data_IF_438129789366
#
_entry.id   IF_438129789366
#
_cell.length_a   1.000
_cell.length_b   1.000
_cell.length_c   1.000
_cell.angle_alpha   90.00
_cell.angle_beta   90.00
_cell.angle_gamma   90.00
#
_symmetry.space_group_name_H-M   'P 1'
#
loop_
_entity.id
_entity.type
_entity.pdbx_description
1 polymer ?
#
# COMPACT_ATOMS: atom_id res chain seq x y z
N UNK A 1 -19.48 21.46 -42.06
CA UNK A 1 -18.15 21.94 -42.10
C UNK A 1 -18.06 22.11 -40.50
N UNK A 2 -17.14 20.99 -39.77
CA UNK A 2 -17.37 20.49 -38.03
C UNK A 2 -16.22 21.59 -37.34
N UNK A 3 -16.18 22.20 -36.69
CA UNK A 3 -15.50 22.98 -36.56
C UNK A 3 -16.02 23.04 -34.49
N UNK A 4 -15.48 22.46 -33.84
CA UNK A 4 -15.61 22.22 -32.38
C UNK A 4 -14.36 22.11 -31.92
N UNK A 5 -13.76 23.32 -31.19
CA UNK A 5 -12.62 23.08 -30.19
C UNK A 5 -12.44 23.60 -28.72
N UNK A 6 -13.27 22.87 -27.96
CA UNK A 6 -13.58 23.36 -26.66
C UNK A 6 -13.43 22.25 -25.61
N UNK A 7 -11.55 22.97 -24.78
CA UNK A 7 -11.51 21.26 -23.49
C UNK A 7 -11.49 21.98 -22.24
N UNK A 8 -11.28 20.81 -21.62
CA UNK A 8 -11.01 21.23 -19.90
C UNK A 8 -9.93 20.42 -19.92
N UNK A 9 -8.87 21.30 -19.06
CA UNK A 9 -7.88 21.19 -18.85
C UNK A 9 -7.62 21.16 -17.08
N UNK A 10 -7.02 20.20 -16.14
CA UNK A 10 -6.97 19.65 -15.29
C UNK A 10 -5.43 19.87 -14.46
N UNK A 11 -5.56 20.70 -13.42
CA UNK A 11 -4.07 21.10 -12.57
C UNK A 11 -4.21 20.52 -11.34
N UNK A 12 -3.28 20.52 -11.06
CA UNK A 12 -2.57 20.10 -9.43
C UNK A 12 -1.27 20.63 -8.81
N UNK A 13 -1.76 21.12 -7.95
CA UNK A 13 -1.15 21.81 -7.16
C UNK A 13 -0.77 21.52 -5.68
N UNK A 14 0.46 20.82 -4.93
CA UNK A 14 1.08 20.28 -3.40
C UNK A 14 0.69 21.23 -2.64
N UNK A 15 -0.18 21.23 -1.59
CA UNK A 15 -0.54 22.32 -0.90
C UNK A 15 0.51 23.03 0.20
N UNK A 16 1.42 21.93 0.62
CA UNK A 16 2.48 22.27 1.41
C UNK A 16 3.82 23.10 0.67
N UNK A 17 3.46 22.40 -0.81
CA UNK A 17 4.56 22.90 -1.92
C UNK A 17 4.00 24.49 -2.66
N UNK A 18 4.11 25.63 -2.21
CA UNK A 18 3.78 26.43 -2.51
C UNK A 18 4.65 27.08 -3.76
N UNK A 19 6.08 26.95 -3.77
CA UNK A 19 7.10 26.96 -4.87
C UNK A 19 6.74 26.30 -6.21
N UNK A 20 6.66 24.83 -5.80
CA UNK A 20 5.95 24.60 -7.33
C UNK A 20 4.73 24.80 -7.89
N UNK A 21 4.84 25.75 -9.24
CA UNK A 21 3.51 26.10 -9.33
C UNK A 21 2.74 24.80 -9.91
N UNK A 22 1.32 25.30 -10.30
CA UNK A 22 0.68 24.43 -10.78
C UNK A 22 0.94 23.23 -12.08
N UNK A 23 0.40 21.97 -11.92
CA UNK A 23 0.74 20.93 -12.85
C UNK A 23 -0.44 20.82 -13.52
N UNK A 24 -0.10 20.53 -14.83
CA UNK A 24 -1.15 20.15 -15.72
C UNK A 24 -1.41 18.66 -15.59
N UNK A 25 -2.12 17.83 -15.41
CA UNK A 25 -2.05 16.58 -15.11
C UNK A 25 -1.79 15.64 -16.41
N UNK A 26 -1.65 16.04 -17.28
CA UNK A 26 -1.81 15.16 -18.55
C UNK A 26 -3.41 14.87 -18.87
N UNK A 27 -4.36 15.03 -18.59
CA UNK A 27 -5.17 14.86 -18.86
C UNK A 27 -6.37 16.25 -18.89
N UNK A 28 -7.26 15.74 -20.63
CA UNK A 28 -8.29 17.16 -20.97
C UNK A 28 -9.46 16.06 -21.28
N UNK A 29 -10.42 16.82 -20.87
CA UNK A 29 -11.81 16.64 -21.91
C UNK A 29 -11.89 17.80 -22.97
N UNK A 30 -12.30 16.68 -24.48
CA UNK A 30 -13.02 17.81 -25.55
C UNK A 30 -14.12 18.02 -25.23
N UNK A 31 -14.98 19.31 -25.21
CA UNK A 31 -16.22 19.66 -25.09
C UNK A 31 -16.40 19.45 -26.57
N UNK A 32 -17.80 18.44 -26.63
CA UNK A 32 -18.47 19.12 -28.25
C UNK A 32 -19.24 19.62 -28.11
N UNK A 33 -20.29 19.57 -27.25
CA UNK A 33 -21.07 20.36 -27.34
C UNK A 33 -21.19 21.47 -25.68
N UNK A 34 -20.46 22.75 -25.23
CA UNK A 34 -20.71 23.89 -24.27
C UNK A 34 -21.76 23.87 -23.16
N UNK A 35 -23.20 23.90 -24.33
CA UNK A 35 -24.05 23.98 -23.79
C UNK A 35 -24.69 22.83 -23.02
N UNK A 36 -24.12 21.55 -23.28
CA UNK A 36 -25.17 20.44 -22.97
C UNK A 36 -23.80 19.91 -21.45
N UNK A 37 -22.27 20.30 -22.03
CA UNK A 37 -21.05 19.62 -21.14
C UNK A 37 -20.28 20.41 -20.59
N UNK A 38 -20.77 22.00 -20.70
CA UNK A 38 -20.32 23.28 -19.75
C UNK A 38 -21.51 23.72 -18.97
N UNK A 39 -22.78 23.20 -19.01
CA UNK A 39 -24.08 23.48 -18.50
C UNK A 39 -24.34 22.13 -17.83
N UNK A 40 -25.96 22.65 -17.41
CA UNK A 40 -26.69 21.93 -16.23
C UNK A 40 -27.00 19.84 -16.72
N UNK A 41 -26.75 19.67 -18.27
CA UNK A 41 -27.02 18.84 -19.00
C UNK A 41 -25.71 17.72 -18.29
N UNK A 42 -24.28 17.53 -17.92
CA UNK A 42 -23.47 17.11 -17.85
C UNK A 42 -22.70 17.96 -16.68
N UNK A 43 -22.59 17.89 -15.38
CA UNK A 43 -21.72 18.20 -13.90
C UNK A 43 -20.81 17.39 -13.83
N UNK A 44 -20.11 16.24 -14.26
CA UNK A 44 -19.25 15.75 -13.66
C UNK A 44 -18.11 14.87 -14.81
N UNK A 45 -17.07 14.92 -14.44
CA UNK A 45 -15.87 14.48 -15.55
C UNK A 45 -15.42 13.02 -14.69
N UNK A 46 -15.04 11.89 -14.94
CA UNK A 46 -13.74 10.89 -14.31
C UNK A 46 -12.41 11.21 -14.26
N UNK A 47 -11.58 11.28 -13.78
CA UNK A 47 -10.70 11.50 -14.10
C UNK A 47 -9.49 10.01 -13.06
N UNK A 48 -8.63 9.87 -13.40
CA UNK A 48 -8.08 8.86 -12.71
C UNK A 48 -7.35 9.45 -11.60
N UNK A 49 -7.24 8.19 -10.48
CA UNK A 49 -7.17 8.36 -9.09
C UNK A 49 -4.99 8.94 -8.83
N UNK A 50 -4.41 8.18 -9.84
CA UNK A 50 -3.13 8.43 -9.54
C UNK A 50 -2.37 9.67 -9.95
N UNK A 51 -3.58 10.94 -10.59
CA UNK A 51 -3.03 12.07 -10.30
C UNK A 51 -2.31 13.29 -8.99
N UNK A 52 -3.28 11.93 -7.70
CA UNK A 52 -2.92 12.93 -6.57
C UNK A 52 -2.22 11.36 -5.85
N UNK A 53 -1.06 12.09 -5.07
CA UNK A 53 -0.17 11.03 -4.06
C UNK A 53 -1.21 10.65 -3.15
N UNK A 54 -1.48 9.65 -2.08
CA UNK A 54 -2.17 9.14 -1.31
C UNK A 54 -1.70 9.93 0.31
N UNK A 55 -2.82 10.48 1.00
CA UNK A 55 -2.50 11.40 1.73
C UNK A 55 -1.62 12.21 1.74
N UNK A 56 -1.41 13.02 0.52
CA UNK A 56 -1.13 14.28 0.37
C UNK A 56 -2.13 15.28 -0.17
N UNK A 57 -2.10 16.33 0.56
CA UNK A 57 -3.20 17.52 0.23
C UNK A 57 -2.94 18.41 -1.29
N UNK A 58 -3.39 18.12 -2.44
CA UNK A 58 -3.29 19.18 -3.80
C UNK A 58 -4.41 19.89 -3.40
N UNK A 59 -4.04 21.07 -3.64
CA UNK A 59 -5.20 21.97 -4.95
C UNK A 59 -5.44 21.59 -5.97
N UNK A 60 -6.73 21.49 -6.39
CA UNK A 60 -7.30 21.12 -7.52
C UNK A 60 -7.90 22.22 -8.23
N UNK A 61 -7.55 22.24 -9.90
CA UNK A 61 -8.40 23.07 -10.32
C UNK A 61 -8.47 22.92 -11.70
N UNK A 62 -9.66 23.47 -12.64
CA UNK A 62 -10.01 23.29 -14.08
C UNK A 62 -9.93 24.45 -14.70
N UNK A 63 -9.27 24.08 -15.91
CA UNK A 63 -9.35 25.46 -16.90
C UNK A 63 -10.61 25.13 -18.02
N UNK A 64 -11.73 25.56 -18.05
CA UNK A 64 -11.92 25.74 -19.14
C UNK A 64 -11.73 26.09 -20.50
N UNK A 65 -11.03 25.93 -21.65
CA UNK A 65 -10.62 26.49 -22.92
C UNK A 65 -11.78 26.82 -23.70
N UNK A 66 -12.59 27.92 -23.98
CA UNK A 66 -14.08 28.32 -24.96
C UNK A 66 -12.86 28.71 -26.54
N UNK A 67 -14.11 28.51 -26.81
CA UNK A 67 -13.46 28.56 -28.66
C UNK A 67 -13.63 29.53 -29.23
N UNK A 68 -12.70 29.63 -30.43
CA UNK A 68 -12.84 31.08 -30.99
C UNK A 68 -12.05 32.20 -30.90
N UNK A 69 -11.30 32.06 -29.84
CA UNK A 69 -10.29 33.09 -28.95
C UNK A 69 -11.47 34.05 -27.87
N UNK A 70 -12.55 33.18 -27.32
CA UNK A 70 -13.36 33.90 -26.22
C UNK A 70 -13.15 33.54 -25.28
N UNK A 71 -11.27 33.30 -24.90
CA UNK A 71 -10.31 33.25 -23.54
C UNK A 71 -10.95 31.90 -22.98
N UNK A 72 -10.67 31.98 -21.52
CA UNK A 72 -10.44 30.48 -20.89
C UNK A 72 -11.56 30.93 -19.60
N UNK A 73 -11.96 29.92 -18.94
CA UNK A 73 -13.19 30.08 -17.67
C UNK A 73 -12.55 29.28 -16.53
N UNK A 74 -11.74 29.81 -15.09
CA UNK A 74 -11.17 29.00 -14.64
C UNK A 74 -11.97 28.77 -13.16
N UNK A 75 -11.85 27.60 -12.82
CA UNK A 75 -12.57 27.20 -11.79
C UNK A 75 -11.80 27.44 -9.96
N UNK A 76 -12.54 27.64 -8.89
CA UNK A 76 -12.06 28.06 -7.99
C UNK A 76 -11.36 26.67 -7.19
N UNK A 77 -10.19 27.49 -6.82
CA UNK A 77 -8.91 25.61 -6.31
C UNK A 77 -10.11 25.59 -5.08
N UNK A 78 -9.68 24.32 -4.99
CA UNK A 78 -10.52 22.78 -3.91
C UNK A 78 -9.32 22.17 -3.44
N UNK A 79 -9.37 22.11 -2.44
CA UNK A 79 -8.35 21.34 -1.70
C UNK A 79 -8.54 19.82 -1.77
N UNK A 80 -8.14 19.12 -2.52
CA UNK A 80 -8.32 17.63 -2.27
C UNK A 80 -7.52 16.41 -1.90
N UNK A 81 -7.95 15.55 -0.95
CA UNK A 81 -7.07 14.71 0.11
C UNK A 81 -7.42 13.27 -0.76
N UNK A 82 -6.82 12.91 -1.58
CA UNK A 82 -6.74 11.36 -1.73
C UNK A 82 -6.34 10.08 -1.25
N UNK A 83 -7.23 9.82 -0.16
CA UNK A 83 -7.06 9.04 0.87
C UNK A 83 -7.10 7.31 0.32
N UNK A 84 -7.32 7.18 -1.01
CA UNK A 84 -7.23 6.01 -1.79
C UNK A 84 -9.00 5.52 -1.79
N UNK A 85 -9.28 4.31 -2.17
CA UNK A 85 -10.40 3.82 -2.41
C UNK A 85 -10.26 2.67 -3.29
N UNK A 86 -9.50 2.01 -4.40
CA UNK A 86 -9.55 1.23 -4.53
C UNK A 86 -9.33 -0.08 -3.67
N UNK A 87 -10.20 -0.87 -3.84
CA UNK A 87 -10.31 -2.02 -2.13
C UNK A 87 -8.81 -2.94 -3.43
N UNK A 88 -8.20 -3.41 -2.35
CA UNK A 88 -6.80 -3.89 -2.99
C UNK A 88 -7.18 -5.35 -2.43
N UNK A 89 -7.17 -6.52 -3.08
CA UNK A 89 -7.27 -7.82 -3.01
C UNK A 89 -6.12 -9.06 -3.56
N UNK A 90 -5.47 -9.95 -3.36
CA UNK A 90 -5.02 -10.69 -4.30
C UNK A 90 -5.99 -11.28 -5.16
N UNK A 91 -5.24 -11.69 -6.14
CA UNK A 91 -5.88 -11.52 -7.79
C UNK A 91 -6.50 -13.25 -7.87
N UNK A 92 -7.58 -13.43 -6.78
CA UNK A 92 -8.26 -14.84 -7.06
C UNK A 92 -7.80 -15.99 -8.00
N UNK A 93 -7.69 -15.46 -9.27
CA UNK A 93 -7.73 -16.43 -10.35
C UNK A 93 -6.56 -16.94 -10.97
N UNK A 94 -5.92 -16.51 -9.96
CA UNK A 94 -3.87 -17.03 -10.61
C UNK A 94 -4.48 -18.45 -9.55
N UNK A 95 -3.83 -19.67 -10.45
CA UNK A 95 -3.08 -20.29 -9.49
C UNK A 95 -1.42 -19.71 -8.68
N UNK A 96 -1.67 -20.62 -7.76
CA UNK A 96 -1.19 -20.97 -6.85
C UNK A 96 -0.18 -22.14 -6.39
N UNK A 97 0.98 -22.12 -6.60
CA UNK A 97 1.42 -23.48 -6.70
C UNK A 97 2.38 -23.66 -4.96
N UNK A 98 2.46 -22.65 -4.72
CA UNK A 98 3.04 -22.74 -3.18
C UNK A 98 2.50 -22.44 -1.84
N UNK A 99 2.86 -22.75 -0.87
CA UNK A 99 2.23 -22.39 0.02
C UNK A 99 2.32 -21.65 0.89
N UNK A 100 1.46 -20.94 1.77
CA UNK A 100 1.41 -19.35 1.93
C UNK A 100 2.38 -19.10 3.09
N UNK A 101 2.96 -18.29 3.08
CA UNK A 101 3.93 -17.41 3.92
C UNK A 101 3.30 -17.61 5.69
N UNK A 102 4.21 -18.00 6.28
CA UNK A 102 3.87 -17.77 8.08
C UNK A 102 4.07 -15.78 7.99
N UNK A 103 2.83 -15.78 8.95
CA UNK A 103 2.92 -14.61 9.11
C UNK A 103 3.40 -14.82 10.94
N UNK A 104 4.02 -13.70 11.45
CA UNK A 104 4.45 -13.77 13.03
C UNK A 104 4.34 -12.43 13.55
N UNK A 105 3.98 -11.84 14.88
CA UNK A 105 3.99 -10.78 15.66
C UNK A 105 5.46 -10.12 15.92
N UNK A 106 5.34 -8.81 16.31
CA UNK A 106 6.53 -8.09 16.40
C UNK A 106 7.32 -8.68 17.40
N UNK A 107 7.22 -10.20 17.64
CA UNK A 107 8.15 -10.95 18.74
C UNK A 107 9.37 -11.55 17.73
N UNK A 108 8.97 -11.41 16.22
CA UNK A 108 10.17 -12.25 15.70
C UNK A 108 9.69 -13.65 15.72
N UNK A 109 10.91 -14.56 14.61
CA UNK A 109 10.81 -15.85 14.91
C UNK A 109 11.70 -16.10 15.66
N UNK A 110 11.51 -16.17 16.99
CA UNK A 110 11.93 -17.15 18.60
C UNK A 110 11.06 -18.37 18.21
N UNK A 111 11.70 -19.36 19.11
CA UNK A 111 11.27 -20.63 19.02
C UNK A 111 9.75 -20.56 19.68
N UNK A 112 9.36 -20.04 20.80
CA UNK A 112 8.09 -19.64 21.32
C UNK A 112 7.35 -18.87 21.14
N UNK A 113 7.75 -18.40 19.78
CA UNK A 113 6.47 -17.71 18.91
C UNK A 113 6.09 -18.34 17.85
N UNK A 114 5.05 -18.92 17.58
CA UNK A 114 4.19 -19.83 16.40
C UNK A 114 3.66 -19.13 15.48
N UNK A 115 3.53 -19.35 14.14
CA UNK A 115 2.98 -18.23 13.02
C UNK A 115 1.49 -18.25 13.49
N UNK A 116 0.93 -17.08 13.09
CA UNK A 116 -0.07 -16.14 13.21
C UNK A 116 -1.30 -17.27 12.53
N UNK A 117 -2.18 -18.23 12.59
CA UNK A 117 -3.21 -18.90 11.75
C UNK A 117 -3.55 -17.81 10.83
N UNK A 118 -4.12 -18.02 9.56
CA UNK A 118 -5.14 -17.59 8.96
C UNK A 118 -6.48 -17.28 9.37
N UNK A 119 -6.83 -16.08 9.25
CA UNK A 119 -8.44 -15.78 9.72
C UNK A 119 -8.22 -15.41 11.18
N UNK A 120 -7.15 -14.93 11.52
CA UNK A 120 -7.21 -14.33 13.26
C UNK A 120 -7.19 -12.91 12.47
N UNK A 121 -7.36 -11.93 13.38
CA UNK A 121 -7.32 -10.58 13.12
C UNK A 121 -6.18 -10.32 14.05
N UNK A 122 -5.09 -9.28 13.24
CA UNK A 122 -4.37 -8.69 13.95
C UNK A 122 -4.51 -7.26 14.51
N UNK A 123 -4.58 -7.56 16.28
CA UNK A 123 -4.64 -6.37 16.98
C UNK A 123 -3.34 -5.47 16.75
N UNK A 124 -3.53 -4.36 17.65
CA UNK A 124 -2.35 -3.59 17.56
C UNK A 124 -1.18 -4.19 18.67
N UNK A 125 -1.74 -4.99 19.67
CA UNK A 125 -0.84 -6.12 20.43
C UNK A 125 0.40 -6.98 19.20
N UNK A 126 -0.25 -7.36 18.26
CA UNK A 126 0.61 -8.45 17.57
C UNK A 126 2.10 -7.13 16.47
N UNK A 127 1.43 -6.00 16.73
CA UNK A 127 2.67 -4.80 16.15
C UNK A 127 3.17 -3.85 16.91
N UNK A 128 2.67 -4.39 17.96
CA UNK A 128 3.51 -3.54 19.28
C UNK A 128 5.04 -3.95 19.44
N UNK A 129 5.99 -2.83 19.92
CA UNK A 129 7.29 -2.51 19.89
C UNK A 129 7.23 -3.72 21.35
N UNK A 130 7.91 -4.74 20.91
CA UNK A 130 8.52 -5.60 22.27
C UNK A 130 10.19 -5.41 22.10
N UNK A 131 10.73 -5.64 23.40
CA UNK A 131 11.69 -5.63 24.14
C UNK A 131 13.23 -5.88 22.93
N UNK A 132 12.57 -7.12 22.35
CA UNK A 132 13.56 -7.87 21.21
C UNK A 132 13.72 -7.29 20.06
N UNK A 133 12.82 -6.40 19.52
CA UNK A 133 12.26 -5.27 18.28
C UNK A 133 12.69 -4.37 18.43
N UNK A 134 14.13 -4.01 18.78
CA UNK A 134 14.65 -2.67 19.36
C UNK A 134 16.08 -2.87 18.44
N UNK A 135 15.95 -2.55 17.12
CA UNK A 135 17.10 -2.25 16.37
C UNK A 135 18.04 -1.64 17.02
N UNK A 136 19.36 -1.84 17.37
CA UNK A 136 20.61 -1.39 17.73
C UNK A 136 20.58 -0.03 16.82
N UNK A 137 20.82 0.30 15.92
CA UNK A 137 20.38 1.57 15.07
C UNK A 137 19.19 2.01 14.95
N UNK A 138 19.40 2.95 15.18
CA UNK A 138 17.42 3.98 15.78
C UNK A 138 17.35 4.55 14.31
N UNK A 139 17.81 4.10 13.65
CA UNK A 139 17.49 4.40 12.02
C UNK A 139 16.86 3.29 11.46
N UNK A 140 17.06 2.27 11.92
CA UNK A 140 16.44 0.96 11.25
C UNK A 140 15.06 1.05 11.66
N UNK A 141 13.98 0.66 10.63
CA UNK A 141 12.89 1.00 11.33
C UNK A 141 12.63 -0.06 12.27
N UNK A 142 11.36 -0.21 13.37
CA UNK A 142 10.58 -1.37 14.07
C UNK A 142 9.52 -2.17 12.73
N UNK A 143 9.94 -3.33 13.07
CA UNK A 143 9.58 -4.34 12.51
C UNK A 143 7.83 -4.90 13.43
N UNK A 144 7.03 -4.42 12.39
CA UNK A 144 5.86 -5.28 13.09
C UNK A 144 4.96 -6.40 13.01
N UNK A 145 5.34 -7.16 11.62
CA UNK A 145 5.60 -8.11 11.44
C UNK A 145 6.26 -8.98 10.58
N UNK A 146 6.61 -9.88 11.11
CA UNK A 146 7.81 -11.20 10.24
C UNK A 146 6.83 -11.77 9.32
N UNK A 147 7.33 -11.75 8.01
CA UNK A 147 6.79 -12.90 7.46
C UNK A 147 7.60 -13.85 6.27
N UNK A 148 7.05 -15.11 6.86
CA UNK A 148 8.26 -15.80 6.53
C UNK A 148 8.08 -17.01 5.23
N UNK A 149 8.68 -17.02 4.37
CA UNK A 149 8.18 -17.70 2.97
C UNK A 149 9.91 -19.17 2.82
N UNK A 150 8.93 -19.91 3.37
CA UNK A 150 9.79 -21.43 3.22
C UNK A 150 10.09 -21.68 1.84
N UNK A 151 11.61 -22.11 1.64
CA UNK A 151 12.29 -22.96 0.72
C UNK A 151 12.27 -24.84 0.81
N UNK A 152 12.48 -25.29 -0.33
CA UNK A 152 12.74 -26.75 0.20
C UNK A 152 12.93 -26.87 -1.72
N UNK A 153 14.20 -27.31 -1.73
CA UNK A 153 14.07 -28.70 -3.55
C UNK A 153 13.45 -29.88 -3.31
N UNK A 154 13.15 -30.43 -2.98
CA UNK A 154 12.69 -32.11 -2.35
C UNK A 154 10.99 -31.81 -2.00
N UNK A 155 10.60 -30.71 -1.56
CA UNK A 155 9.22 -30.48 -1.20
C UNK A 155 8.09 -30.14 -1.69
N UNK A 156 7.01 -30.58 -2.51
CA UNK A 156 6.07 -30.01 -2.80
C UNK A 156 5.24 -28.52 -1.95
N UNK A 157 5.06 -27.37 -2.63
CA UNK A 157 4.27 -26.79 -2.10
C UNK A 157 5.23 -25.34 -1.34
N UNK A 158 6.97 -25.88 -1.84
CA UNK A 158 7.89 -24.87 -0.71
C UNK A 158 8.74 -24.23 -2.06
N UNK A 159 9.17 -23.36 -1.78
CA UNK A 159 10.01 -22.26 -2.69
C UNK A 159 11.17 -22.91 -3.07
N UNK A 160 11.51 -23.52 -4.46
CA UNK A 160 13.01 -23.77 -4.94
C UNK A 160 13.69 -23.01 -4.54
N UNK A 161 14.88 -23.68 -3.86
CA UNK A 161 16.86 -22.66 -3.76
C UNK A 161 16.88 -21.43 -4.81
N UNK A 162 17.22 -20.49 -4.89
CA UNK A 162 17.94 -19.79 -5.70
C UNK A 162 17.02 -19.28 -6.11
N UNK A 163 15.54 -19.33 -6.01
CA UNK A 163 14.25 -18.68 -6.98
C UNK A 163 14.86 -17.15 -6.03
N UNK A 164 13.85 -16.62 -7.72
CA UNK A 164 13.76 -14.96 -7.03
C UNK A 164 12.27 -14.62 -6.51
N UNK A 165 12.01 -14.24 -5.06
CA UNK A 165 10.57 -14.08 -4.76
C UNK A 165 10.19 -13.13 -3.95
N UNK A 166 9.04 -12.57 -4.71
CA UNK A 166 8.53 -10.71 -4.84
C UNK A 166 7.51 -10.92 -3.36
N UNK A 167 7.82 -10.18 -2.21
CA UNK A 167 6.37 -10.53 -1.17
C UNK A 167 5.90 -9.54 -1.55
N UNK A 168 3.96 -9.52 -1.51
CA UNK A 168 2.86 -7.82 -1.86
C UNK A 168 2.09 -8.36 -0.53
N UNK A 169 1.96 -7.10 -0.38
CA UNK A 169 0.96 -6.60 1.39
C UNK A 169 -0.22 -6.50 0.77
N UNK A 170 -0.97 -6.28 0.90
CA UNK A 170 -2.29 -5.96 0.83
C UNK A 170 -3.11 -5.58 2.24
N UNK A 171 -3.97 -4.25 2.00
CA UNK A 171 -4.59 -4.10 3.54
C UNK A 171 -5.80 -2.99 2.55
N UNK A 172 -7.22 -3.94 3.26
CA UNK A 172 -8.79 -3.64 3.23
C UNK A 172 -8.70 -2.59 4.28
N UNK A 173 -9.56 -1.57 4.12
CA UNK A 173 -10.04 -1.20 5.82
C UNK A 173 -10.95 0.22 5.65
N UNK A 174 -11.57 0.91 6.12
CA UNK A 174 -12.57 2.26 5.92
C UNK A 174 -11.33 3.48 5.92
N UNK A 175 -10.58 3.07 6.57
CA UNK A 175 -9.69 4.55 6.73
C UNK A 175 -8.14 4.07 6.09
N UNK A 176 -8.26 2.66 5.20
CA UNK A 176 -7.04 2.65 4.59
C UNK A 176 -7.18 1.32 3.64
N UNK A 177 -6.72 1.80 2.74
CA UNK A 177 -6.40 0.58 0.93
C UNK A 177 -5.08 1.09 0.82
N UNK A 178 -4.15 -0.12 0.74
CA UNK A 178 -3.10 -0.08 0.47
C UNK A 178 -2.68 -1.58 -0.42
N UNK A 179 -1.77 -1.71 -1.92
CA UNK A 179 -1.25 -2.06 -2.39
C UNK A 179 0.08 -1.57 -2.38
N UNK A 180 0.77 -3.00 -1.73
CA UNK A 180 2.75 -2.86 -1.42
C UNK A 180 3.53 -3.61 -1.64
N UNK A 181 4.48 -3.81 -2.62
CA UNK A 181 5.48 -5.02 -2.74
C UNK A 181 6.41 -4.41 -1.81
N UNK A 182 6.72 -4.99 -0.52
CA UNK A 182 7.12 -5.26 0.39
C UNK A 182 8.90 -5.52 0.10
N UNK A 183 8.86 -6.37 -0.44
CA UNK A 183 10.57 -6.20 -1.17
C UNK A 183 10.67 -7.71 -1.87
N UNK A 184 11.74 -8.01 -2.23
CA UNK A 184 12.06 -8.75 -3.36
C UNK A 184 13.70 -9.50 -2.95
N UNK A 185 13.68 -10.61 -2.87
CA UNK A 185 14.97 -10.90 -2.46
C UNK A 185 15.12 -12.70 -2.87
N UNK A 186 16.19 -12.96 -3.05
CA UNK A 186 16.26 -14.74 -3.41
C UNK A 186 16.65 -15.61 -2.77
N UNK A 187 15.54 -16.65 -2.58
CA UNK A 187 15.79 -18.12 -1.43
C UNK A 187 16.44 -18.37 -1.19
N UNK A 188 17.74 -18.73 -0.10
CA UNK A 188 18.62 -18.59 0.38
C UNK A 188 18.73 -20.31 0.08
N UNK A 189 20.44 -20.67 -0.28
CA UNK A 189 20.73 -21.76 -0.39
C UNK A 189 21.19 -22.68 0.99
N UNK A 190 21.26 -21.62 2.22
CA UNK A 190 21.87 -21.75 3.25
C UNK A 190 20.26 -22.01 4.01
N UNK A 191 20.14 -22.83 5.11
CA UNK A 191 19.28 -22.65 6.57
C UNK A 191 19.96 -21.66 7.03
N UNK A 192 18.54 -20.79 7.63
CA UNK A 192 17.95 -20.07 8.44
C UNK A 192 18.93 -20.23 9.88
N UNK A 193 20.06 -19.98 10.34
CA UNK A 193 20.12 -20.44 12.37
C UNK A 193 19.40 -20.49 12.93
N UNK A 194 18.60 -19.48 13.04
CA UNK A 194 17.15 -19.60 14.51
C UNK A 194 16.27 -20.62 13.82
N UNK A 195 15.65 -20.38 12.79
CA UNK A 195 14.65 -21.77 12.44
C UNK A 195 15.35 -22.69 12.16
N UNK A 196 16.34 -23.32 11.29
CA UNK A 196 16.54 -24.45 10.95
C UNK A 196 16.26 -24.88 9.63
N UNK A 197 15.34 -23.73 9.25
CA UNK A 197 14.65 -23.67 7.69
C UNK A 197 15.19 -22.98 7.14
N UNK A 198 15.19 -23.25 5.66
CA UNK A 198 15.51 -22.44 4.46
C UNK A 198 14.63 -21.76 4.21
N UNK A 199 14.26 -19.85 4.87
CA UNK A 199 13.46 -18.96 4.82
C UNK A 199 14.07 -18.13 4.42
N UNK A 200 13.31 -17.17 3.66
CA UNK A 200 12.97 -15.92 3.52
C UNK A 200 12.21 -15.36 4.49
N UNK A 201 13.09 -13.97 4.98
CA UNK A 201 12.06 -13.17 6.03
C UNK A 201 11.83 -11.94 6.09
N UNK A 202 10.73 -11.81 5.52
CA UNK A 202 10.41 -10.14 5.07
C UNK A 202 10.04 -9.60 6.48
N UNK A 203 10.45 -8.35 6.68
CA UNK A 203 10.02 -7.07 7.76
C UNK A 203 9.40 -6.12 7.51
N UNK A 204 8.01 -5.85 7.75
CA UNK A 204 6.84 -4.92 7.83
C UNK A 204 6.96 -4.27 8.41
N UNK A 205 6.87 -3.00 8.07
CA UNK A 205 7.34 -1.93 9.08
C UNK A 205 5.92 -1.56 10.06
N UNK A 206 6.24 -1.45 11.27
CA UNK A 206 4.86 -0.92 12.38
C UNK A 206 4.61 0.20 11.56
N UNK A 207 4.89 1.60 10.77
CA UNK A 207 4.38 2.36 10.54
C UNK A 207 3.30 1.90 9.66
N UNK A 208 3.12 1.40 8.90
CA UNK A 208 2.43 0.89 8.06
C UNK A 208 1.49 -0.09 8.50
N UNK A 209 1.33 -0.74 9.45
CA UNK A 209 0.48 -1.53 10.33
C UNK A 209 -0.47 -0.37 11.27
N UNK A 210 -0.06 0.39 12.01
CA UNK A 210 -0.70 1.74 12.67
C UNK A 210 -1.80 2.00 12.45
N UNK A 211 -2.76 2.17 13.45
CA UNK A 211 -4.24 2.98 13.20
C UNK A 211 -4.84 2.32 12.05
N UNK A 212 -5.53 1.37 11.80
CA UNK A 212 -6.53 0.97 11.08
C UNK A 212 -7.57 0.65 11.05
N UNK A 213 -8.57 0.90 10.76
CA UNK A 213 -9.92 0.45 11.55
C UNK A 213 -11.21 0.90 10.33
N UNK A 214 -12.19 0.60 10.70
CA UNK A 214 -13.94 1.56 10.08
C UNK A 214 -14.62 0.32 9.27
N UNK A 215 -14.28 -0.96 9.69
CA UNK A 215 -15.40 -1.81 9.44
C UNK A 215 -14.57 -2.68 7.77
N UNK A 216 -15.10 -4.32 7.90
CA UNK A 216 -14.68 -4.93 6.80
C UNK A 216 -13.13 -4.69 6.82
N UNK A 217 -12.32 -5.22 7.87
CA UNK A 217 -10.81 -4.94 7.64
C UNK A 217 -10.32 -5.95 6.95
N UNK A 218 -9.41 -6.17 6.47
CA UNK A 218 -8.37 -7.49 5.94
C UNK A 218 -7.26 -7.11 5.53
N UNK A 219 -6.16 -7.69 5.66
CA UNK A 219 -4.47 -7.36 5.55
C UNK A 219 -4.95 -9.54 4.89
N UNK A 220 -4.12 -9.49 3.60
CA UNK A 220 -3.47 -10.36 2.77
C UNK A 220 -1.64 -10.19 2.38
N UNK A 221 -1.61 -11.15 2.58
CA UNK A 221 0.01 -11.30 1.75
C UNK A 221 0.11 -12.59 1.09
N UNK A 222 0.47 -12.57 -0.12
CA UNK A 222 0.67 -13.16 -1.64
C UNK A 222 2.28 -13.04 -1.82
N UNK A 223 3.17 -13.76 -2.45
CA UNK A 223 4.00 -13.70 -3.12
C UNK A 223 4.36 -14.04 -4.63
N UNK A 224 4.92 -13.80 -5.31
CA UNK A 224 5.77 -14.07 -6.78
C UNK A 224 6.82 -15.02 -6.42
N UNK A 225 7.35 -15.93 -7.40
CA UNK A 225 8.39 -16.92 -7.12
C UNK A 225 8.67 -16.81 -8.70
N UNK A 226 10.07 -16.37 -9.27
CA UNK A 226 10.56 -16.37 -10.35
C UNK A 226 11.45 -17.16 -10.50
N UNK A 227 11.46 -18.21 -11.13
CA UNK A 227 12.48 -19.21 -11.25
C UNK A 227 12.39 -19.72 -12.86
N UNK A 228 13.80 -19.43 -13.47
CA UNK A 228 13.85 -19.40 -15.11
C UNK A 228 12.96 -18.27 -15.49
N UNK A 229 12.21 -18.68 -16.79
CA UNK A 229 11.40 -17.57 -17.60
C UNK A 229 10.14 -17.70 -16.81
N UNK A 230 9.72 -18.80 -15.75
CA UNK A 230 8.48 -18.89 -15.53
C UNK A 230 8.11 -18.05 -13.82
N UNK A 231 7.20 -17.17 -14.32
CA UNK A 231 6.37 -16.61 -12.56
C UNK A 231 5.52 -17.98 -11.95
N UNK A 232 5.93 -17.88 -10.94
CA UNK A 232 4.59 -18.67 -10.14
C UNK A 232 4.03 -18.19 -8.78
N UNK A 233 2.91 -18.37 -8.10
CA UNK A 233 2.36 -17.51 -7.26
C UNK A 233 2.71 -18.42 -5.86
N UNK A 234 2.66 -18.29 -4.59
CA UNK A 234 2.35 -18.49 -3.29
C UNK A 234 0.92 -17.96 -3.37
N UNK A 235 0.36 -19.34 -2.19
CA UNK A 235 -1.29 -19.26 -1.62
C UNK A 235 -1.19 -17.98 -1.14
N UNK A 236 -2.30 -17.36 -0.73
CA UNK A 236 -2.40 -16.41 -0.10
C UNK A 236 -2.75 -16.55 1.66
N UNK A 237 -2.23 -15.81 2.54
CA UNK A 237 -2.25 -15.76 3.63
C UNK A 237 -3.56 -14.63 3.62
N UNK A 238 -3.98 -14.85 4.74
CA UNK A 238 -5.13 -13.97 4.92
C UNK A 238 -5.70 -13.76 6.15
N UNK A 239 -6.23 -12.90 6.89
CA UNK A 239 -6.41 -12.34 8.09
C UNK A 239 -7.12 -10.75 8.13
N UNK A 240 -8.11 -10.64 9.21
CA UNK A 240 -8.75 -9.08 9.70
C UNK A 240 -7.58 -8.46 10.02
N UNK A 241 -7.47 -7.03 10.53
CA UNK A 241 -6.48 -6.46 10.47
C UNK A 241 -7.60 -4.73 11.60
N UNK A 242 -6.92 -4.62 12.58
CA UNK A 242 -7.68 -3.51 13.88
C UNK A 242 -6.00 -3.01 14.82
N UNK A 243 -5.97 -1.98 14.57
CA UNK A 243 -4.92 -1.87 14.98
C UNK A 243 -4.78 -0.21 15.50
N UNK A 244 -6.04 -0.27 16.14
CA UNK A 244 -6.51 1.04 17.30
C UNK A 244 -5.85 0.80 18.23
N UNK A 245 -4.76 2.15 18.36
CA UNK A 245 -4.07 2.12 20.42
C UNK A 245 -5.35 1.89 20.96
N UNK A 246 -5.45 0.95 21.77
CA UNK A 246 -6.58 1.05 23.24
C UNK A 246 -6.40 2.47 23.79
N UNK A 247 -5.32 2.88 23.40
CA UNK A 247 -4.71 3.78 24.59
C UNK A 247 -4.74 5.27 24.06
N UNK A 248 -5.64 6.37 24.16
CA UNK A 248 -5.27 7.77 23.65
C UNK A 248 -3.70 8.14 23.83
N UNK A 249 -2.95 8.72 22.93
CA UNK A 249 -1.59 9.18 23.18
C UNK A 249 -1.73 9.79 24.53
N UNK A 250 -0.83 8.82 25.50
CA UNK A 250 0.02 9.80 26.42
C UNK A 250 1.30 8.74 26.20
N UNK A 251 2.11 9.90 25.94
CA UNK A 251 3.83 10.05 25.95
C UNK A 251 4.90 8.88 25.84
N UNK A 252 5.35 9.00 25.20
CA UNK A 252 6.57 8.42 24.56
C UNK A 252 7.46 9.30 25.67
N UNK A 253 7.34 10.04 26.53
CA UNK A 253 7.78 11.13 27.20
C UNK A 253 9.17 10.39 27.87
N UNK A 254 10.33 10.81 27.11
CA UNK A 254 11.83 11.15 27.81
C UNK A 254 11.58 10.64 28.94
N UNK A 255 12.41 8.96 29.01
CA UNK A 255 12.67 8.87 30.48
C UNK A 255 14.51 8.71 30.06
N UNK A 256 15.15 10.26 30.38
CA UNK A 256 15.99 10.48 30.70
C UNK A 256 16.54 10.09 32.35
N UNK A 257 17.01 9.00 32.45
CA UNK A 257 16.76 8.45 33.61
C UNK A 257 18.22 9.22 34.04
N UNK A 258 18.87 9.53 34.82
CA UNK A 258 19.79 10.33 35.38
C UNK A 258 20.32 9.07 36.50
N UNK A 259 21.34 8.32 36.26
CA UNK A 259 22.56 7.98 37.52
C UNK A 259 24.36 7.96 36.82
#
# INVERSE_FOLDING_TARGET
MQKKADYILFFTQEENNKKVGRKYIGHYVTVKDPNIELGLGKYYYSLPYDIFEISIPYNFNCVAILGQGAGSITSSLTTVTYMGGATYSPDKTIKRDYDPCNVYTSLGLIPSNTPIPQGITLGYDSIKKYLYNHPKDPNTPVTGLFVEIVGDNNSQGKVPLGAKVTLNMYIQAANRNTQKAVGQDIMPITKNQETGRYSLIFHIEKKHLVNIFGGAESIWFDYEVGYGSDIKYGKIWAGGIDTRSEYPTEDEGDDGDDN
#
